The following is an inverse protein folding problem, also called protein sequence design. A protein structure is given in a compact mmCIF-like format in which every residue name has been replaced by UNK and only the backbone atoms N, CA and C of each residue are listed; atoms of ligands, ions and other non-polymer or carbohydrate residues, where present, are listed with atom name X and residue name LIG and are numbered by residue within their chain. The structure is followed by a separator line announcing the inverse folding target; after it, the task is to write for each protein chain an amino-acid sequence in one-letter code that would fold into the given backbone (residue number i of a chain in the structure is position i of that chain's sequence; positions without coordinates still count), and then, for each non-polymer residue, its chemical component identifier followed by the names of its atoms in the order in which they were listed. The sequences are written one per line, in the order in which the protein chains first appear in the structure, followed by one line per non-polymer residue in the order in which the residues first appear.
data_IF_661956465217
#
_entry.id   IF_661956465217
#
_cell.length_a   1.000
_cell.length_b   1.000
_cell.length_c   1.000
_cell.angle_alpha   90.00
_cell.angle_beta   90.00
_cell.angle_gamma   90.00
#
_symmetry.space_group_name_H-M   'P 1'
#
loop_
_entity.id
_entity.type
_entity.pdbx_description
1 polymer ?
#
# COMPACT_ATOMS: atom_id res chain seq x y z
N UNK A 1 -7.02 16.94 16.93
CA UNK A 1 -7.00 16.45 15.34
C UNK A 1 -5.93 16.15 14.08
N UNK A 2 -5.22 15.24 14.29
CA UNK A 2 -5.49 13.74 14.13
C UNK A 2 -4.15 13.07 14.53
N UNK A 3 -3.32 12.53 15.18
CA UNK A 3 -2.27 11.85 15.09
C UNK A 3 -2.48 10.52 14.63
N UNK A 4 -3.24 10.07 13.37
CA UNK A 4 -3.79 8.70 13.07
C UNK A 4 -3.03 8.95 11.68
N UNK A 5 -2.08 10.20 11.00
CA UNK A 5 -0.98 10.01 9.93
C UNK A 5 0.28 9.35 9.86
N UNK A 6 0.80 9.10 11.04
CA UNK A 6 2.14 8.45 11.96
C UNK A 6 2.08 6.80 11.46
N UNK A 7 1.07 6.32 11.22
CA UNK A 7 1.22 4.35 11.18
C UNK A 7 1.58 3.99 9.81
N UNK A 8 0.76 4.75 8.91
CA UNK A 8 0.71 4.35 7.83
C UNK A 8 1.97 4.47 6.55
N UNK A 9 2.54 5.88 6.85
CA UNK A 9 3.54 6.75 5.88
C UNK A 9 4.84 6.47 7.10
N UNK A 10 5.44 5.66 6.96
CA UNK A 10 6.45 5.38 7.18
C UNK A 10 7.87 4.96 6.13
N UNK A 11 7.13 4.37 4.61
CA UNK A 11 8.26 4.50 3.83
C UNK A 11 7.55 4.25 2.47
N UNK A 12 6.26 4.61 2.15
CA UNK A 12 5.80 4.92 0.78
C UNK A 12 5.93 6.06 0.43
N UNK A 13 6.66 6.83 -0.49
CA UNK A 13 6.85 7.36 -1.06
C UNK A 13 5.25 8.02 -2.27
N UNK A 14 4.56 7.87 -1.96
CA UNK A 14 3.18 8.12 -2.39
C UNK A 14 2.37 9.08 -2.64
N UNK A 15 2.69 9.81 -3.40
CA UNK A 15 2.07 11.42 -3.78
C UNK A 15 0.82 11.78 -2.73
N UNK A 16 1.01 12.67 -2.14
CA UNK A 16 -0.03 13.02 -1.15
C UNK A 16 -1.41 12.86 -1.42
N UNK A 17 -2.16 13.13 -3.01
CA UNK A 17 -3.23 12.74 -3.05
C UNK A 17 -3.62 11.17 -3.21
N UNK A 18 -2.73 10.73 -3.89
CA UNK A 18 -2.70 9.18 -3.65
C UNK A 18 -3.20 8.65 -2.43
N UNK A 19 -2.47 9.07 -1.68
CA UNK A 19 -2.74 8.49 0.12
C UNK A 19 -3.99 9.00 0.21
N UNK A 20 -4.65 10.31 -0.08
CA UNK A 20 -6.15 10.68 0.37
C UNK A 20 -7.39 10.23 -0.63
N UNK A 21 -7.22 9.88 -1.74
CA UNK A 21 -8.03 8.54 -2.18
C UNK A 21 -7.78 7.64 -1.51
N UNK A 22 -6.79 6.96 -1.60
CA UNK A 22 -6.87 5.27 -0.79
C UNK A 22 -7.19 5.53 0.49
N UNK A 23 -7.35 6.57 1.22
CA UNK A 23 -8.04 6.43 2.81
C UNK A 23 -9.59 6.99 2.44
N UNK A 24 -9.81 7.75 1.24
CA UNK A 24 -11.33 7.53 0.85
C UNK A 24 -12.52 6.61 0.46
N UNK A 25 -11.42 5.06 0.68
CA UNK A 25 -11.76 3.98 -0.55
C UNK A 25 -11.59 3.56 -1.78
N UNK A 26 -11.35 4.58 -2.11
CA UNK A 26 -11.08 4.64 -3.77
C UNK A 26 -10.07 3.56 -3.86
N UNK A 27 -10.79 2.72 -5.34
CA UNK A 27 -9.18 2.14 -5.72
C UNK A 27 -8.22 3.13 -6.68
N UNK A 28 -7.61 3.28 -6.15
CA UNK A 28 -6.48 4.17 -7.17
C UNK A 28 -5.59 3.16 -8.26
N UNK A 29 -6.03 3.37 -9.68
CA UNK A 29 -4.51 3.10 -10.30
C UNK A 29 -3.44 3.69 -10.89
N UNK A 30 -2.14 3.24 -10.45
CA UNK A 30 -0.99 3.92 -10.25
C UNK A 30 -0.12 3.72 -10.83
N UNK A 31 0.95 4.21 -10.74
CA UNK A 31 2.54 3.87 -11.11
C UNK A 31 3.14 4.80 -10.14
N UNK A 32 4.26 3.46 -9.22
CA UNK A 32 5.16 4.46 -8.34
C UNK A 32 5.98 2.97 -7.87
N UNK A 33 6.86 4.11 -6.69
CA UNK A 33 7.72 2.50 -5.97
C UNK A 33 7.17 2.64 -4.80
N UNK A 34 7.09 1.20 -3.97
CA UNK A 34 6.74 1.07 -2.78
C UNK A 34 7.99 0.04 -2.12
N UNK A 35 8.67 0.69 -0.87
CA UNK A 35 9.52 -0.01 -0.02
C UNK A 35 8.59 -0.66 0.72
N UNK A 36 9.13 -2.10 0.91
CA UNK A 36 9.46 -3.05 1.36
C UNK A 36 10.17 -3.09 2.66
N UNK A 37 9.81 -3.17 3.82
CA UNK A 37 10.29 -3.13 4.89
C UNK A 37 10.98 -4.54 5.24
N UNK A 38 10.08 -5.54 4.91
CA UNK A 38 10.72 -6.91 4.51
C UNK A 38 11.83 -7.33 4.48
N UNK A 39 11.99 -6.88 2.82
CA UNK A 39 13.20 -6.89 2.11
C UNK A 39 14.16 -5.97 2.21
N UNK A 40 13.76 -4.45 2.92
CA UNK A 40 14.69 -3.47 2.73
C UNK A 40 14.84 -3.29 1.61
N UNK A 41 14.01 -3.00 0.67
CA UNK A 41 14.20 -2.25 -0.77
C UNK A 41 12.90 -1.88 -1.27
N UNK A 42 13.21 -0.95 -2.41
CA UNK A 42 12.16 -0.21 -3.65
C UNK A 42 11.57 -1.35 -4.39
N UNK A 43 10.69 -1.74 -4.49
CA UNK A 43 9.75 -2.26 -5.41
C UNK A 43 8.78 -1.04 -6.62
N UNK A 44 9.42 -1.28 -7.98
CA UNK A 44 8.18 -0.76 -8.90
C UNK A 44 6.86 -1.44 -9.10
N UNK A 45 5.93 -0.62 -8.91
CA UNK A 45 4.57 -0.61 -9.17
C UNK A 45 4.71 0.22 -10.58
N UNK A 46 4.19 -0.44 -11.15
CA UNK A 46 3.66 0.09 -12.70
C UNK A 46 1.63 -0.45 -12.93
N UNK A 47 1.20 0.38 -13.72
CA UNK A 47 -0.25 0.16 -13.88
C UNK A 47 -1.10 -0.93 -12.95
N UNK A 48 -0.84 -0.50 -11.54
CA UNK A 48 -1.63 -0.97 -10.50
C UNK A 48 -2.53 -0.55 -9.83
N UNK A 49 -3.51 -1.17 -9.46
CA UNK A 49 -5.04 -0.99 -8.67
C UNK A 49 -4.38 -1.28 -7.16
N UNK A 50 -4.30 -0.07 -6.53
CA UNK A 50 -4.07 0.20 -4.89
C UNK A 50 -5.63 0.59 -4.34
N UNK A 51 -5.20 0.06 -3.10
CA UNK A 51 -6.43 0.20 -1.96
C UNK A 51 -6.48 -0.58 -0.73
N UNK A 52 -7.50 0.16 0.36
CA UNK A 52 -7.56 -0.46 1.58
C UNK A 52 -8.16 -0.88 1.60
N UNK A 53 -8.05 -2.04 2.07
CA UNK A 53 -8.85 -3.07 2.46
C UNK A 53 -9.92 -2.77 3.35
N UNK A 54 -10.72 -2.25 4.03
CA UNK A 54 -11.63 -1.85 4.91
C UNK A 54 -12.32 -3.08 5.89
N UNK A 55 -12.63 -4.27 4.85
CA UNK A 55 -13.76 -5.55 5.35
C UNK A 55 -12.92 -6.51 6.26
N UNK A 56 -11.58 -6.39 6.48
CA UNK A 56 -10.71 -6.60 7.56
C UNK A 56 -11.68 -6.55 9.05
N UNK A 57 -12.45 -7.57 9.77
CA UNK A 57 -12.91 -7.79 10.72
C UNK A 57 -12.06 -7.44 11.37
N UNK A 58 -10.65 -7.74 11.49
CA UNK A 58 -9.62 -7.15 12.45
C UNK A 58 -9.69 -5.51 13.05
N UNK A 59 -10.41 -5.27 13.80
CA UNK A 59 -10.24 -3.77 14.52
C UNK A 59 -9.30 -3.16 14.36
N UNK A 60 -9.01 -2.26 13.59
CA UNK A 60 -7.86 -1.36 13.72
C UNK A 60 -6.59 -1.41 12.95
N UNK A 61 -6.58 -2.54 11.88
CA UNK A 61 -5.29 -2.77 10.93
C UNK A 61 -6.24 -2.33 9.27
N UNK A 62 -5.75 -1.30 8.85
CA UNK A 62 -5.53 -1.24 7.36
C UNK A 62 -4.80 -2.19 7.10
N UNK A 63 -5.31 -2.90 5.84
CA UNK A 63 -4.77 -3.68 4.74
C UNK A 63 -4.62 -2.97 3.47
N UNK A 64 -3.21 -2.49 3.02
CA UNK A 64 -3.17 -2.38 1.72
C UNK A 64 -3.37 -3.61 0.69
N UNK A 65 -3.91 -3.32 -0.72
CA UNK A 65 -3.63 -4.17 -1.52
C UNK A 65 -3.22 -3.64 -2.77
N UNK A 66 -2.45 -4.24 -3.33
CA UNK A 66 -2.18 -3.92 -4.78
C UNK A 66 -2.57 -5.71 -5.81
N UNK A 67 -3.15 -4.92 -7.02
CA UNK A 67 -4.48 -5.93 -7.79
C UNK A 67 -4.78 -6.73 -7.17
N UNK A 68 -5.52 -6.72 -5.82
CA UNK A 68 -6.14 -7.28 -5.08
C UNK A 68 -5.69 -8.20 -4.53
N UNK A 69 -4.21 -8.18 -4.38
CA UNK A 69 -3.35 -8.71 -3.49
C UNK A 69 -2.69 -8.38 -2.21
N UNK A 70 -2.63 -8.76 -1.08
CA UNK A 70 -2.05 -8.07 0.13
C UNK A 70 -0.87 -7.41 -0.12
N UNK A 71 0.00 -6.13 0.37
CA UNK A 71 0.96 -5.74 -0.26
C UNK A 71 2.44 -6.65 0.45
N UNK A 72 1.96 -7.26 1.49
CA UNK A 72 3.36 -8.32 1.99
C UNK A 72 3.25 -9.44 1.08
N UNK A 73 2.15 -10.10 0.83
CA UNK A 73 2.14 -11.04 -0.37
C UNK A 73 2.78 -10.26 -1.41
N UNK A 74 2.01 -9.86 -2.06
CA UNK A 74 2.65 -9.00 -3.06
C UNK A 74 4.18 -8.73 -3.56
N UNK A 75 4.74 -8.50 -2.26
CA UNK A 75 6.11 -7.70 -2.47
C UNK A 75 7.07 -9.50 -2.31
N UNK A 76 6.68 -10.62 -1.59
CA UNK A 76 6.81 -11.85 -1.04
C UNK A 76 6.78 -12.48 -3.16
N UNK A 77 5.50 -11.93 -3.91
CA UNK A 77 5.85 -12.09 -4.90
C UNK A 77 6.90 -11.77 -5.55
N UNK A 78 6.98 -10.44 -5.91
CA UNK A 78 7.87 -9.72 -7.05
C UNK A 78 9.22 -9.88 -6.08
N UNK A 79 9.53 -10.16 -4.90
CA UNK A 79 10.82 -10.95 -4.56
C UNK A 79 11.18 -11.93 -5.26
N UNK A 80 10.51 -13.01 -5.37
CA UNK A 80 11.21 -14.29 -5.86
C UNK A 80 11.34 -14.16 -7.67
N UNK A 81 10.78 -12.81 -8.07
CA UNK A 81 10.84 -12.87 -9.67
C UNK A 81 12.13 -11.76 -9.82
N UNK A 82 13.18 -11.64 -9.14
CA UNK A 82 14.38 -10.76 -8.43
C UNK A 82 15.36 -11.05 -8.68
#
# INVERSE_FOLDING_TARGET
MDTMNSKIVRNMNLETDLIKQLLKDERVTGSGNLYSTEFSQNFKVENSTLYIDKSSKAKGKLRLCVNNINIYKWFRVKSKNF
#
